data_IF_327273843195
#
_entry.id   IF_327273843195
#
_cell.length_a   1.000
_cell.length_b   1.000
_cell.length_c   1.000
_cell.angle_alpha   90.00
_cell.angle_beta   90.00
_cell.angle_gamma   90.00
#
_symmetry.space_group_name_H-M   'P 1'
#
loop_
_entity.id
_entity.type
_entity.pdbx_description
1 polymer ?
#
# COMPACT_ATOMS: atom_id res chain seq x y z
N UNK A 1 1.34 -21.35 -9.08
CA UNK A 1 1.12 -20.38 -8.14
C UNK A 1 2.15 -19.20 -7.53
N UNK A 2 1.44 -18.12 -8.24
CA UNK A 2 2.41 -16.62 -7.93
C UNK A 2 2.36 -16.57 -6.31
N UNK A 3 3.41 -16.31 -5.51
CA UNK A 3 3.45 -15.66 -3.79
C UNK A 3 3.03 -14.60 -3.51
N UNK A 4 3.20 -13.78 -4.86
CA UNK A 4 3.48 -12.27 -4.57
C UNK A 4 2.66 -11.33 -5.87
N UNK A 5 1.65 -10.71 -5.63
CA UNK A 5 1.29 -9.99 -6.33
C UNK A 5 1.33 -8.51 -6.51
N UNK A 6 1.57 -7.87 -6.95
CA UNK A 6 1.81 -6.76 -7.32
C UNK A 6 1.19 -5.71 -8.40
N UNK A 7 0.70 -4.50 -7.76
CA UNK A 7 -0.09 -3.73 -8.85
C UNK A 7 0.46 -3.20 -9.33
N UNK A 8 0.18 -2.95 -10.78
CA UNK A 8 1.28 -2.66 -12.16
C UNK A 8 1.36 -1.03 -12.03
N UNK A 9 0.42 -0.42 -11.03
CA UNK A 9 1.43 1.37 -11.18
C UNK A 9 2.73 0.75 -10.42
N UNK A 10 2.74 0.10 -9.31
CA UNK A 10 4.16 -0.58 -8.02
C UNK A 10 4.89 -0.62 -9.43
N UNK A 11 5.12 -1.77 -10.34
CA UNK A 11 5.65 -2.58 -10.92
C UNK A 11 6.38 -1.57 -11.84
N UNK A 12 5.02 -0.56 -12.69
CA UNK A 12 5.96 0.41 -13.56
C UNK A 12 6.71 1.88 -12.45
N UNK A 13 6.25 2.26 -11.56
CA UNK A 13 7.28 2.95 -10.75
C UNK A 13 8.74 2.03 -10.72
N UNK A 14 8.75 1.10 -9.66
CA UNK A 14 9.67 0.34 -9.90
C UNK A 14 10.67 0.26 -11.09
N UNK A 15 10.09 0.17 -12.00
CA UNK A 15 10.77 0.20 -13.73
C UNK A 15 11.33 1.11 -13.83
N UNK A 16 10.79 2.26 -13.56
CA UNK A 16 11.23 3.42 -13.66
C UNK A 16 12.67 4.50 -12.62
N UNK A 17 12.81 3.56 -11.62
CA UNK A 17 13.36 3.96 -10.38
C UNK A 17 12.63 5.30 -9.65
N UNK A 18 11.19 5.00 -9.44
CA UNK A 18 10.43 6.33 -8.90
C UNK A 18 10.65 5.59 -7.49
N UNK A 19 10.21 6.53 -6.19
CA UNK A 19 10.30 6.02 -4.67
C UNK A 19 9.00 5.35 -4.76
N UNK A 20 8.57 4.38 -3.57
CA UNK A 20 7.78 3.63 -3.60
C UNK A 20 7.71 3.89 -1.99
N UNK A 21 6.48 3.55 -1.02
CA UNK A 21 6.50 3.74 0.06
C UNK A 21 5.10 2.81 0.18
N UNK A 22 6.03 1.71 1.07
CA UNK A 22 5.27 0.51 1.91
C UNK A 22 4.12 0.93 2.94
N UNK A 23 3.00 0.78 2.84
CA UNK A 23 2.11 0.91 4.15
C UNK A 23 1.79 -0.29 4.59
N UNK A 24 1.71 -0.60 6.04
CA UNK A 24 1.24 -1.75 6.96
C UNK A 24 0.19 -1.72 7.23
N UNK A 25 -0.92 -2.96 6.74
CA UNK A 25 -2.17 -3.51 6.57
C UNK A 25 -2.72 -2.95 7.97
N UNK A 26 -2.09 -3.82 8.94
CA UNK A 26 -2.53 -3.92 9.94
C UNK A 26 -2.85 -2.85 11.17
N UNK A 27 -2.10 -1.78 10.97
CA UNK A 27 -2.11 -0.57 11.55
C UNK A 27 -2.91 0.14 10.82
N UNK A 28 -3.79 0.23 9.44
CA UNK A 28 -4.65 0.52 9.12
C UNK A 28 -6.14 0.10 9.61
N UNK A 29 -6.30 -1.27 9.82
CA UNK A 29 -7.17 -2.55 10.08
C UNK A 29 -7.51 -1.92 11.46
N UNK A 30 -6.54 -2.47 12.65
CA UNK A 30 -6.36 -2.56 14.19
C UNK A 30 -5.92 -0.85 14.18
N UNK A 31 -5.08 -0.52 14.31
CA UNK A 31 -4.20 0.34 15.06
C UNK A 31 -4.80 1.97 15.07
N UNK A 32 -6.03 2.29 13.68
CA UNK A 32 -6.51 3.48 13.49
C UNK A 32 -8.13 3.62 13.76
N UNK A 33 -8.75 4.23 14.85
CA UNK A 33 -9.93 4.14 14.34
C UNK A 33 -10.70 4.76 13.15
N UNK A 34 -12.38 4.37 13.17
CA UNK A 34 -13.08 5.01 12.04
C UNK A 34 -12.97 6.21 12.28
N UNK A 35 -13.42 7.08 11.34
CA UNK A 35 -12.91 7.06 9.85
C UNK A 35 -11.34 7.32 9.04
N UNK A 36 -10.64 7.44 10.23
CA UNK A 36 -9.17 7.62 10.02
C UNK A 36 -8.19 6.50 9.05
N UNK A 37 -8.97 4.98 9.53
CA UNK A 37 -7.73 4.28 9.07
C UNK A 37 -8.21 4.49 7.35
N UNK A 38 -9.57 4.83 6.89
CA UNK A 38 -10.02 4.98 5.45
C UNK A 38 -8.92 5.87 4.60
N UNK A 39 -9.30 7.18 5.47
CA UNK A 39 -8.31 8.35 4.95
C UNK A 39 -6.78 7.92 4.53
N UNK A 40 -6.50 7.08 5.73
CA UNK A 40 -5.28 6.75 5.50
C UNK A 40 -4.84 5.62 4.26
N UNK A 41 -5.81 4.86 4.29
CA UNK A 41 -5.31 3.81 3.30
C UNK A 41 -5.17 4.49 1.94
N UNK A 42 -6.44 5.44 1.61
CA UNK A 42 -6.49 5.89 0.23
C UNK A 42 -5.30 7.27 -0.04
N UNK A 43 -4.51 7.50 0.69
CA UNK A 43 -3.62 8.22 0.68
C UNK A 43 -2.34 7.94 -0.20
#
# INVERSE_FOLDING_TARGET
>A
MDLIGVREEVCAALAENRPVVALESSVIAHGLPAPMNVRVAQS
#
